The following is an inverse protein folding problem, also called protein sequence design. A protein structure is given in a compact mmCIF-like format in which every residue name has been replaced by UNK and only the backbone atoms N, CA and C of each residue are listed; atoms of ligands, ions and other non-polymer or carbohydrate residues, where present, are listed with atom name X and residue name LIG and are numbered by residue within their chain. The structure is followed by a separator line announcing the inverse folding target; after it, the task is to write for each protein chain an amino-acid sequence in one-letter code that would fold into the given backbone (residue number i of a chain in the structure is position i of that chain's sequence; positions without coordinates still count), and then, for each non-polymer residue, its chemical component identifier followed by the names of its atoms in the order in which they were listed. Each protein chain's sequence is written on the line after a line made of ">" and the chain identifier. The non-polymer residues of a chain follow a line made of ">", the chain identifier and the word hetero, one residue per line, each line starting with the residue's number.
data_IF_476147634384
#
_entry.id   IF_476147634384
#
_cell.length_a   1.000
_cell.length_b   1.000
_cell.length_c   1.000
_cell.angle_alpha   90.00
_cell.angle_beta   90.00
_cell.angle_gamma   90.00
#
_symmetry.space_group_name_H-M   'P 1'
#
loop_
_entity.id
_entity.type
_entity.pdbx_description
1 polymer ?
#
# COMPACT_ATOMS: atom_id res chain seq x y z
N UNK A 1 -6.04 2.17 -5.57
CA UNK A 1 -7.66 1.96 -5.34
C UNK A 1 -8.26 3.06 -4.97
N UNK A 2 -9.95 2.96 -5.40
CA UNK A 2 -10.52 4.11 -5.08
C UNK A 2 -11.33 3.60 -3.34
N UNK A 3 -11.08 4.43 -2.34
CA UNK A 3 -11.83 4.15 -1.55
C UNK A 3 -13.30 5.15 -1.24
N UNK A 4 -14.59 4.74 -1.79
CA UNK A 4 -15.35 6.21 -2.29
C UNK A 4 -16.17 6.76 -0.85
N UNK A 5 -15.86 6.10 0.22
CA UNK A 5 -16.90 6.53 1.34
C UNK A 5 -18.32 5.99 1.34
N UNK A 6 -19.31 7.15 2.29
CA UNK A 6 -18.74 8.03 2.81
C UNK A 6 -17.82 7.74 3.86
N UNK A 7 -17.95 6.58 4.77
CA UNK A 7 -17.71 6.20 5.60
C UNK A 7 -16.45 5.11 5.67
N UNK A 8 -15.18 5.59 5.03
CA UNK A 8 -13.88 4.68 4.61
C UNK A 8 -13.28 4.15 5.90
N UNK A 9 -13.21 3.42 6.77
CA UNK A 9 -12.56 2.82 7.42
C UNK A 9 -11.64 1.68 7.24
N UNK A 10 -10.18 1.60 7.72
CA UNK A 10 -9.69 0.52 8.05
C UNK A 10 -9.37 0.00 9.42
N UNK A 11 -9.10 -1.33 9.73
CA UNK A 11 -8.76 -2.13 10.32
C UNK A 11 -7.19 -2.15 10.53
N UNK A 12 -6.41 -2.25 11.74
CA UNK A 12 -5.00 -2.35 11.42
C UNK A 12 -4.44 -3.42 10.64
N UNK A 13 -4.08 -3.10 9.62
CA UNK A 13 -3.25 -4.22 8.25
C UNK A 13 -2.23 -3.64 7.80
N UNK A 14 -1.86 -5.05 7.21
CA UNK A 14 -0.65 -4.10 5.90
C UNK A 14 -1.18 -4.37 4.68
N UNK A 15 -0.66 -4.12 3.53
CA UNK A 15 -1.26 -3.99 2.02
C UNK A 15 0.27 -5.16 1.60
N UNK A 16 -0.29 -6.72 2.26
CA UNK A 16 0.71 -7.91 2.06
C UNK A 16 0.45 -8.09 0.79
N UNK A 17 -0.10 -7.66 -0.16
CA UNK A 17 0.02 -7.49 -1.77
C UNK A 17 0.29 -6.69 -2.62
N UNK A 18 1.16 -5.57 -1.78
CA UNK A 18 1.88 -4.56 -2.70
C UNK A 18 3.60 -5.63 -2.81
N UNK A 19 4.08 -4.46 -3.61
CA UNK A 19 5.74 -5.07 -3.61
C UNK A 19 6.46 -3.90 -2.82
N UNK A 20 7.20 -4.48 -1.81
CA UNK A 20 7.52 -4.36 -0.33
C UNK A 20 8.68 -3.05 -0.40
N UNK A 21 9.29 -3.00 -1.34
CA UNK A 21 9.90 -1.71 -1.72
C UNK A 21 9.35 -0.18 -2.23
N UNK A 22 8.18 -1.05 -2.81
CA UNK A 22 7.25 0.09 -3.47
C UNK A 22 6.44 0.81 -2.84
N UNK A 23 6.64 2.26 -3.26
CA UNK A 23 5.53 3.45 -2.10
C UNK A 23 4.22 3.45 -2.33
N UNK A 24 3.49 3.73 -1.22
CA UNK A 24 1.66 4.11 -1.85
C UNK A 24 1.38 4.83 -1.46
N UNK A 25 1.11 6.17 -2.53
CA UNK A 25 1.03 7.07 -2.26
C UNK A 25 -1.00 7.38 -2.00
N UNK A 26 -1.17 7.75 -1.21
CA UNK A 26 -2.28 8.13 -0.58
C UNK A 26 -2.37 9.40 -0.82
N UNK A 27 -3.90 9.81 -1.79
CA UNK A 27 -4.08 11.30 -1.65
C UNK A 27 -5.50 11.10 -0.83
N UNK A 28 -5.91 12.18 0.09
CA UNK A 28 -6.96 12.34 1.27
C UNK A 28 -7.83 13.29 0.54
N UNK A 29 -9.50 12.55 1.05
CA UNK A 29 -10.25 13.79 0.10
C UNK A 29 -11.53 13.23 1.18
N UNK A 30 -12.49 14.16 1.00
CA UNK A 30 -13.79 14.13 1.87
C UNK A 30 -13.93 15.81 3.05
N UNK A 31 -14.85 15.66 3.88
CA UNK A 31 -15.12 16.60 4.43
C UNK A 31 -14.76 16.12 6.08
N UNK A 32 -14.15 16.44 7.15
CA UNK A 32 -13.99 16.07 8.02
C UNK A 32 -12.90 17.07 9.19
N UNK A 33 -12.85 17.08 10.42
CA UNK A 33 -12.06 17.37 11.16
C UNK A 33 -10.73 16.74 11.47
N UNK A 34 -9.58 16.49 10.40
CA UNK A 34 -8.08 15.79 10.74
C UNK A 34 -7.62 15.91 11.94
N UNK A 35 -7.79 17.37 12.51
CA UNK A 35 -7.33 17.42 14.07
C UNK A 35 -8.02 16.06 15.74
N UNK A 36 -9.38 15.64 14.88
CA UNK A 36 -10.21 14.76 16.25
C UNK A 36 -10.91 13.69 15.51
N UNK A 37 -10.66 13.17 13.90
CA UNK A 37 -11.12 12.40 13.53
C UNK A 37 -10.60 11.91 12.16
N UNK A 38 -10.43 10.66 11.50
CA UNK A 38 -9.97 10.22 10.50
C UNK A 38 -8.41 10.26 10.25
N UNK A 39 -7.78 10.81 11.46
CA UNK A 39 -6.51 10.31 11.48
C UNK A 39 -5.73 8.89 10.86
N UNK A 40 -4.62 8.88 10.34
CA UNK A 40 -3.38 7.96 9.93
C UNK A 40 -3.03 7.22 11.03
N UNK A 41 -2.73 6.32 11.13
CA UNK A 41 -2.60 5.46 12.42
C UNK A 41 -1.07 4.46 12.44
N UNK A 42 -0.25 4.71 12.48
CA UNK A 42 1.32 3.47 11.94
C UNK A 42 1.81 3.21 13.03
N UNK A 43 1.86 1.72 13.57
CA UNK A 43 2.09 1.20 14.14
C UNK A 43 4.10 1.27 14.72
N UNK A 44 4.53 0.78 13.44
CA UNK A 44 6.18 0.47 14.29
C UNK A 44 6.82 1.72 14.15
N UNK A 45 6.74 2.96 13.54
CA UNK A 45 7.17 4.20 14.29
C UNK A 45 6.26 4.74 15.40
N UNK A 46 5.52 4.19 15.92
CA UNK A 46 4.19 4.69 17.10
C UNK A 46 3.97 6.29 16.52
N UNK A 47 3.28 6.68 15.64
CA UNK A 47 3.09 7.77 15.18
C UNK A 47 0.99 7.32 14.81
N UNK A 48 0.52 8.94 15.05
CA UNK A 48 -0.27 9.14 14.51
C UNK A 48 -0.20 10.62 13.54
N UNK A 49 -1.01 10.61 12.05
CA UNK A 49 -0.47 11.44 11.27
C UNK A 49 -2.28 12.06 11.33
N UNK A 50 -1.73 13.55 11.65
CA UNK A 50 -3.10 14.44 10.93
C UNK A 50 -2.96 14.72 9.51
N UNK A 51 -4.05 14.35 8.68
CA UNK A 51 -4.19 14.36 7.12
C UNK A 51 -4.98 15.11 6.60
N UNK A 52 -5.16 16.51 6.22
CA UNK A 52 -5.99 17.24 5.52
C UNK A 52 -6.95 16.40 4.09
N UNK A 53 -8.34 17.44 3.94
CA UNK A 53 -8.47 16.67 2.47
C UNK A 53 -7.19 17.83 1.65
N UNK A 54 -6.79 17.51 0.81
CA UNK A 54 -5.99 17.50 -0.61
C UNK A 54 -4.61 17.16 0.38
N UNK A 55 -4.32 16.16 1.13
CA UNK A 55 -2.95 15.98 1.35
C UNK A 55 -2.63 14.37 0.43
N UNK A 56 -1.55 14.91 0.27
CA UNK A 56 -0.45 13.34 -0.31
C UNK A 56 0.09 12.86 0.60
N UNK A 57 0.21 12.02 1.12
CA UNK A 57 0.59 11.10 2.25
C UNK A 57 1.38 9.84 1.01
N UNK A 58 3.00 9.70 1.24
CA UNK A 58 3.75 8.63 0.72
C UNK A 58 4.17 7.30 1.91
N UNK A 59 4.33 6.07 1.85
CA UNK A 59 4.34 4.99 2.62
C UNK A 59 4.51 4.00 2.28
N UNK A 60 5.25 3.32 2.99
CA UNK A 60 5.39 1.31 2.37
C UNK A 60 4.39 0.96 3.33
N UNK A 61 3.04 1.01 2.74
CA UNK A 61 2.17 0.67 2.64
C UNK A 61 2.28 -1.03 3.33
N UNK A 62 3.09 -2.01 2.71
CA UNK A 62 3.28 -3.74 2.64
C UNK A 62 4.05 -3.71 3.76
N UNK A 63 5.03 -2.71 4.27
CA UNK A 63 6.15 -2.74 5.46
C UNK A 63 5.55 -2.47 6.86
N UNK A 64 4.67 -1.00 6.66
CA UNK A 64 3.75 -0.68 8.09
C UNK A 64 2.46 -1.03 8.07
N UNK A 65 2.33 -1.52 9.39
CA UNK A 65 1.29 -1.58 10.49
C UNK A 65 0.28 -0.49 10.44
N UNK A 66 -0.65 -0.47 9.67
CA UNK A 66 -1.65 0.86 9.57
C UNK A 66 -3.61 0.88 9.36
N UNK A 67 -4.24 2.18 10.07
CA UNK A 67 -5.42 2.00 9.81
C UNK A 67 -5.75 3.49 9.81
N UNK A 68 -6.80 4.16 10.08
CA UNK A 68 -7.59 5.28 10.21
C UNK A 68 -8.58 5.33 11.27
N UNK A 69 -8.13 6.64 12.51
CA UNK A 69 -9.25 6.77 13.42
C UNK A 69 -11.11 7.07 12.57
N UNK A 70 -11.51 6.57 13.66
CA UNK A 70 -13.21 6.82 12.96
C UNK A 70 -13.70 8.45 12.81
N UNK A 71 -14.42 8.30 11.98
CA UNK A 71 -14.80 9.49 11.61
C UNK A 71 -16.12 10.02 12.87
N UNK A 72 -16.26 10.98 12.97
CA UNK A 72 -17.93 11.47 13.90
C UNK A 72 -18.26 11.95 12.62
N UNK A 73 -19.81 11.96 13.65
CA UNK A 73 -20.99 11.64 12.60
C UNK A 73 -20.78 13.16 11.69
N UNK A 74 -21.45 12.86 10.26
CA UNK A 74 -21.74 13.52 9.64
C UNK A 74 -20.45 13.91 8.66
N UNK A 75 -19.23 13.49 9.18
CA UNK A 75 -18.13 13.73 8.01
C UNK A 75 -18.36 12.73 7.11
N UNK A 76 -17.28 13.00 5.93
CA UNK A 76 -16.98 11.97 4.88
C UNK A 76 -15.59 11.91 4.81
N UNK A 77 -14.88 10.67 4.68
CA UNK A 77 -13.59 10.54 4.10
C UNK A 77 -13.50 9.33 3.04
N UNK A 78 -13.01 9.83 1.88
CA UNK A 78 -12.66 9.48 0.43
C UNK A 78 -10.88 8.95 0.62
N UNK A 79 -10.68 8.30 -0.31
CA UNK A 79 -9.08 8.35 -0.77
C UNK A 79 -8.67 7.53 -1.36
N UNK A 80 -7.65 7.85 -2.70
CA UNK A 80 -7.01 7.22 -3.72
C UNK A 80 -5.50 7.14 -3.60
N UNK A 81 -5.42 5.71 -3.88
CA UNK A 81 -4.55 4.96 -3.34
C UNK A 81 -3.48 4.59 -4.80
N UNK A 82 -2.20 4.71 -4.76
CA UNK A 82 -1.65 4.47 -5.90
C UNK A 82 -0.51 3.45 -5.32
N UNK A 83 -0.42 2.19 -6.30
CA UNK A 83 0.81 0.87 -5.40
C UNK A 83 0.87 0.22 -6.55
N UNK A 84 2.13 -0.53 -6.39
CA UNK A 84 2.19 -1.73 -7.09
C UNK A 84 2.15 -3.12 -6.53
N UNK A 85 1.47 -3.98 -7.64
CA UNK A 85 1.25 -5.21 -6.57
C UNK A 85 2.36 -6.03 -6.98
N UNK A 86 3.08 -6.67 -5.68
CA UNK A 86 4.17 -7.03 -5.58
C UNK A 86 3.93 -8.51 -6.81
N UNK A 87 2.55 -9.36 -7.08
CA UNK A 87 1.93 -10.49 -7.84
C UNK A 87 2.84 -9.85 -9.07
N UNK A 88 2.33 -8.54 -10.03
CA UNK A 88 3.43 -8.21 -10.72
C UNK A 88 4.69 -8.06 -11.03
N UNK A 89 5.47 -7.80 -10.09
CA UNK A 89 6.71 -7.52 -10.16
C UNK A 89 7.33 -9.29 -10.17
N UNK A 90 6.85 -10.19 -9.52
CA UNK A 90 6.95 -11.73 -9.69
C UNK A 90 6.63 -12.26 -11.51
N UNK A 91 5.24 -11.68 -11.64
CA UNK A 91 5.10 -12.11 -13.12
C UNK A 91 6.45 -11.77 -14.13
N UNK A 92 7.16 -10.39 -14.01
CA UNK A 92 7.90 -9.84 -14.94
C UNK A 92 9.09 -10.44 -15.01
N UNK A 93 9.44 -10.62 -13.27
CA UNK A 93 10.88 -11.60 -12.84
C UNK A 93 10.62 -12.90 -13.79
N UNK A 94 9.40 -13.46 -13.74
CA UNK A 94 9.47 -14.79 -14.92
C UNK A 94 9.60 -14.48 -15.85
N UNK A 95 9.29 -13.42 -16.53
CA UNK A 95 9.29 -13.23 -17.88
C UNK A 95 7.92 -13.82 -18.51
N UNK A 96 7.16 -12.67 -18.18
CA UNK A 96 5.42 -13.41 -18.81
C UNK A 96 4.61 -14.47 -18.05
N UNK A 97 5.34 -15.35 -17.05
CA UNK A 97 4.59 -16.70 -17.05
C UNK A 97 4.49 -16.63 -15.16
N UNK A 98 3.34 -17.39 -14.86
CA UNK A 98 3.22 -17.26 -13.80
C UNK A 98 4.53 -18.12 -13.28
N UNK A 99 4.37 -18.38 -11.43
CA UNK A 99 5.64 -18.89 -10.71
C UNK A 99 5.70 -20.65 -10.84
N UNK A 100 4.18 -21.04 -11.03
CA UNK A 100 3.91 -22.29 -11.31
C UNK A 100 4.34 -22.85 -12.07
N UNK A 101 4.83 -22.20 -13.22
CA UNK A 101 5.05 -22.49 -14.55
C UNK A 101 6.46 -22.82 -15.28
N UNK A 102 7.15 -22.20 -13.89
CA UNK A 102 8.27 -22.30 -13.73
C UNK A 102 9.10 -23.76 -13.31
N UNK A 103 8.89 -24.94 -14.25
CA UNK A 103 9.04 -26.71 -13.81
C UNK A 103 10.43 -26.45 -14.00
N UNK A 104 11.44 -26.06 -14.34
CA UNK A 104 12.71 -26.67 -14.91
C UNK A 104 14.09 -25.56 -14.00
N UNK A 105 15.04 -26.12 -13.19
CA UNK A 105 15.60 -25.39 -12.50
C UNK A 105 16.62 -24.52 -13.34
N UNK A 106 16.69 -24.53 -14.66
CA UNK A 106 17.17 -23.41 -15.28
C UNK A 106 16.02 -22.29 -15.24
N UNK A 107 14.68 -22.69 -15.58
CA UNK A 107 13.55 -21.48 -15.86
C UNK A 107 13.37 -20.61 -14.29
N UNK A 108 13.85 -21.36 -13.24
CA UNK A 108 13.89 -20.92 -11.84
C UNK A 108 14.89 -20.31 -11.35
N UNK A 109 16.53 -20.71 -11.63
CA UNK A 109 17.56 -19.96 -11.78
C UNK A 109 17.43 -18.87 -12.15
N UNK A 110 17.06 -18.37 -13.72
CA UNK A 110 16.90 -16.99 -14.61
C UNK A 110 15.76 -16.15 -13.45
N UNK A 111 14.39 -16.92 -13.05
CA UNK A 111 13.76 -16.59 -12.13
C UNK A 111 14.62 -15.51 -10.88
N UNK A 112 15.10 -16.29 -10.14
CA UNK A 112 15.81 -15.82 -8.87
C UNK A 112 16.84 -14.68 -9.35
N UNK A 113 17.91 -14.65 -10.18
CA UNK A 113 18.39 -13.96 -10.71
C UNK A 113 17.34 -12.04 -11.36
N UNK A 114 16.91 -12.44 -12.08
CA UNK A 114 15.70 -11.67 -11.96
C UNK A 114 14.70 -10.92 -11.05
N UNK A 115 14.15 -11.63 -10.34
CA UNK A 115 13.48 -11.55 -8.70
C UNK A 115 15.01 -10.50 -8.15
N UNK A 116 15.86 -10.91 -8.04
CA UNK A 116 16.98 -10.68 -6.89
C UNK A 116 17.35 -9.12 -7.32
N UNK A 117 17.27 -8.37 -8.71
CA UNK A 117 17.21 -7.38 -8.85
C UNK A 117 16.62 -6.22 -8.27
N UNK A 118 14.73 -6.69 -8.07
CA UNK A 118 14.53 -6.09 -7.88
C UNK A 118 14.08 -5.80 -5.97
N UNK A 119 15.23 -6.37 -5.51
CA UNK A 119 15.27 -6.08 -4.08
C UNK A 119 15.76 -4.28 -3.82
N UNK A 120 16.64 -4.40 -5.19
CA UNK A 120 17.36 -2.92 -4.89
C UNK A 120 16.66 -1.76 -5.92
N UNK A 121 15.36 -2.18 -6.60
CA UNK A 121 14.80 -1.49 -7.20
C UNK A 121 13.69 -1.13 -5.94
N UNK A 122 13.87 -0.03 -5.16
CA UNK A 122 12.87 0.62 -4.53
C UNK A 122 12.98 2.38 -5.05
N UNK A 123 12.21 3.05 -3.89
CA UNK A 123 12.23 4.13 -3.75
C UNK A 123 13.26 4.68 -2.80
#
# INVERSE_FOLDING_TARGET
>A
TFNLGPYVRCWLHRDCLNFPPGVCPIFILGNFDHRISAQLIIVEPKVIIELMHGDLFIMLSSLLTHSNAPLQAGEERMSWTCWMAGGLVRWIAAGGKLVNELTTKAMQRKYAKEAAKWQTRGW
#
